data_IF_402625305504
#
_entry.id   IF_402625305504
#
_cell.length_a   1.000
_cell.length_b   1.000
_cell.length_c   1.000
_cell.angle_alpha   90.00
_cell.angle_beta   90.00
_cell.angle_gamma   90.00
#
_symmetry.space_group_name_H-M   'P 1'
#
loop_
_entity.id
_entity.type
_entity.pdbx_description
1 polymer ?
#
# COMPACT_ATOMS: atom_id res chain seq x y z
N UNK A 1 24.43 -18.23 12.15
CA UNK A 1 24.36 -16.64 12.70
C UNK A 1 23.47 -15.75 11.87
N UNK A 2 23.03 -15.40 11.01
CA UNK A 2 22.62 -15.12 10.14
C UNK A 2 21.42 -14.79 9.86
N UNK A 3 20.55 -15.31 10.58
CA UNK A 3 18.86 -15.36 10.18
C UNK A 3 18.25 -14.79 11.20
N UNK A 4 18.71 -13.95 12.43
CA UNK A 4 18.27 -13.15 12.91
C UNK A 4 18.44 -11.49 13.21
N UNK A 5 19.13 -11.56 11.82
CA UNK A 5 19.05 -10.05 12.06
C UNK A 5 17.82 -9.21 10.68
N UNK A 6 17.30 -10.57 9.99
CA UNK A 6 16.52 -10.25 9.28
C UNK A 6 14.96 -10.08 9.75
N UNK A 7 14.61 -10.60 10.69
CA UNK A 7 13.23 -10.50 11.73
C UNK A 7 13.22 -9.16 12.19
N UNK A 8 14.48 -8.06 12.85
CA UNK A 8 14.44 -7.22 13.47
C UNK A 8 13.90 -6.39 11.69
N UNK A 9 14.36 -6.05 10.87
CA UNK A 9 14.09 -5.10 9.63
C UNK A 9 12.98 -5.29 9.72
N UNK A 10 12.15 -6.44 9.64
CA UNK A 10 10.67 -6.52 9.15
C UNK A 10 9.90 -6.05 10.18
N UNK A 11 9.85 -6.56 11.34
CA UNK A 11 8.86 -5.43 12.28
C UNK A 11 9.40 -4.36 12.45
N UNK A 12 10.17 -3.29 12.14
CA UNK A 12 10.71 -1.87 12.31
C UNK A 12 9.83 -1.27 11.21
N UNK A 13 9.56 -2.05 9.93
CA UNK A 13 8.91 -1.57 8.42
C UNK A 13 7.31 -1.21 9.04
N UNK A 14 6.76 -2.52 9.53
CA UNK A 14 5.44 -2.43 9.53
C UNK A 14 4.63 -1.46 10.56
N UNK A 15 5.87 -0.80 11.32
CA UNK A 15 5.53 0.02 12.73
C UNK A 15 4.94 1.32 11.79
N UNK A 16 6.42 1.10 10.84
CA UNK A 16 6.28 2.54 10.53
C UNK A 16 4.79 2.89 9.10
N UNK A 17 4.57 1.90 8.56
CA UNK A 17 3.37 1.97 7.66
C UNK A 17 1.95 2.20 8.57
N UNK A 18 1.90 1.47 9.77
CA UNK A 18 0.96 2.07 10.75
C UNK A 18 1.25 3.06 11.27
N UNK A 19 1.86 3.89 11.41
CA UNK A 19 1.64 5.42 12.18
C UNK A 19 1.96 6.26 10.78
N UNK A 20 2.51 5.96 9.49
CA UNK A 20 1.80 6.86 8.63
C UNK A 20 0.24 7.30 8.65
N UNK A 21 -0.59 5.67 8.42
CA UNK A 21 -1.65 5.40 8.07
C UNK A 21 -2.85 6.56 9.33
N UNK A 22 -1.93 6.16 10.94
CA UNK A 22 -3.08 6.45 11.25
C UNK A 22 -2.70 8.54 11.56
N UNK A 23 -1.69 9.10 10.81
CA UNK A 23 -1.32 10.47 11.30
C UNK A 23 -2.40 11.06 9.56
N UNK A 24 -2.08 10.37 8.32
CA UNK A 24 -3.30 10.59 6.96
C UNK A 24 -4.61 10.49 7.69
N UNK A 25 -5.14 9.77 8.58
CA UNK A 25 -6.34 9.54 9.50
C UNK A 25 -6.54 10.87 9.68
N UNK A 26 -6.06 11.08 11.16
CA UNK A 26 -5.74 12.74 12.07
C UNK A 26 -5.75 14.10 11.28
N UNK A 27 -5.25 14.08 10.07
CA UNK A 27 -5.52 15.46 9.52
C UNK A 27 -6.86 15.54 8.74
N UNK A 28 -7.70 14.45 8.19
CA UNK A 28 -8.80 14.85 7.26
C UNK A 28 -9.99 14.64 8.34
N UNK A 29 -9.56 14.35 9.56
CA UNK A 29 -11.11 14.63 10.99
C UNK A 29 -11.22 16.40 11.36
N UNK A 30 -9.68 17.17 10.74
CA UNK A 30 -9.62 18.54 11.01
C UNK A 30 -10.64 19.61 10.19
N UNK A 31 -10.81 19.17 8.91
CA UNK A 31 -10.95 20.38 7.77
C UNK A 31 -12.39 19.87 7.97
N UNK A 32 -13.69 19.34 8.76
CA UNK A 32 -15.23 19.66 8.85
C UNK A 32 -15.75 20.19 9.39
N UNK A 33 -15.07 21.50 10.50
CA UNK A 33 -15.73 22.85 10.88
C UNK A 33 -15.60 24.13 9.66
N UNK A 34 -16.08 23.95 8.71
CA UNK A 34 -17.20 25.38 7.88
C UNK A 34 -17.94 25.87 8.98
N UNK A 35 -17.96 27.11 9.70
CA UNK A 35 -18.79 27.49 10.34
C UNK A 35 -19.95 27.89 9.36
N UNK A 36 -21.25 27.60 9.46
CA UNK A 36 -22.19 27.81 8.60
C UNK A 36 -22.12 29.04 8.78
N UNK A 37 -22.80 29.59 7.78
CA UNK A 37 -22.87 31.44 7.41
C UNK A 37 -24.50 31.79 7.29
N UNK A 38 -25.27 30.90 8.05
CA UNK A 38 -26.43 31.16 8.04
C UNK A 38 -27.30 32.41 9.08
N UNK A 39 -25.99 32.77 9.84
CA UNK A 39 -26.55 33.44 10.91
C UNK A 39 -26.53 35.03 10.69
N UNK A 40 -26.07 35.85 9.11
CA UNK A 40 -25.88 36.95 8.82
C UNK A 40 -27.25 37.40 8.15
N UNK A 41 -27.56 36.68 7.42
CA UNK A 41 -28.91 36.75 6.52
C UNK A 41 -29.94 37.40 7.07
N UNK A 42 -30.44 36.99 8.54
CA UNK A 42 -31.69 37.47 9.09
C UNK A 42 -31.80 38.95 9.84
N UNK A 43 -30.44 39.15 10.00
CA UNK A 43 -30.57 40.83 10.80
C UNK A 43 -31.21 42.18 9.97
N UNK A 44 -30.43 41.66 8.60
CA UNK A 44 -30.85 43.00 7.44
C UNK A 44 -32.10 43.23 6.67
N UNK A 45 -32.95 41.97 6.98
CA UNK A 45 -34.27 42.26 6.57
C UNK A 45 -35.33 43.75 7.61
N UNK A 46 -35.11 43.16 8.99
CA UNK A 46 -35.39 44.32 9.67
C UNK A 46 -35.29 45.72 9.92
N UNK A 47 -34.09 46.29 9.45
CA UNK A 47 -33.00 47.35 9.53
C UNK A 47 -33.96 48.14 8.22
N UNK A 48 -33.80 47.36 7.11
CA UNK A 48 -34.71 47.86 6.00
C UNK A 48 -35.86 48.55 5.88
N UNK A 49 -36.99 47.90 6.91
CA UNK A 49 -38.33 48.50 6.74
C UNK A 49 -38.35 49.68 7.49
N UNK A 50 -37.60 49.74 8.83
CA UNK A 50 -37.81 51.38 9.18
C UNK A 50 -37.17 52.40 8.54
N UNK A 51 -36.26 52.21 8.16
CA UNK A 51 -35.60 53.50 6.74
C UNK A 51 -36.70 53.48 5.76
N UNK A 52 -37.13 52.74 5.27
CA UNK A 52 -38.35 53.28 4.07
C UNK A 52 -39.49 54.32 4.63
N UNK A 53 -40.09 54.29 6.42
CA UNK A 53 -41.05 54.73 6.74
C UNK A 53 -40.63 56.43 7.37
N UNK A 54 -39.18 56.33 7.72
CA UNK A 54 -39.01 57.64 8.03
C UNK A 54 -38.45 58.83 6.89
N UNK A 55 -38.33 58.38 5.42
CA UNK A 55 -38.36 59.01 4.27
C UNK A 55 -39.44 59.43 4.07
N UNK A 56 -40.77 58.49 3.98
CA UNK A 56 -41.96 59.45 3.88
C UNK A 56 -42.01 60.43 4.57
N UNK A 57 -41.94 60.23 5.76
CA UNK A 57 -42.21 61.38 7.26
C UNK A 57 -41.77 62.34 7.13
N UNK A 58 -40.17 62.09 6.66
CA UNK A 58 -39.51 63.54 6.18
C UNK A 58 -40.42 64.24 4.91
N UNK A 59 -40.60 63.66 4.42
CA UNK A 59 -41.14 64.49 2.95
C UNK A 59 -42.38 64.91 3.39
N UNK A 60 -43.19 64.39 4.32
CA UNK A 60 -44.55 65.05 4.25
C UNK A 60 -44.47 66.09 5.42
N UNK A 61 -43.07 65.84 6.54
CA UNK A 61 -42.85 67.77 7.11
C UNK A 61 -42.38 68.35 6.07
N UNK A 62 -41.67 67.96 5.16
CA UNK A 62 -41.16 69.22 4.56
C UNK A 62 -41.71 69.56 3.25
N UNK A 63 -43.24 68.97 3.46
CA UNK A 63 -44.32 69.46 2.04
C UNK A 63 -45.14 70.43 3.32
N UNK A 64 -45.49 69.74 5.14
CA UNK A 64 -46.11 70.60 5.87
C UNK A 64 -45.21 71.87 6.02
N UNK A 65 -44.07 72.43 5.75
CA UNK A 65 -43.44 73.37 6.29
C UNK A 65 -43.49 74.38 4.94
N UNK A 66 -43.30 73.56 3.91
CA UNK A 66 -43.21 74.25 3.09
C UNK A 66 -44.82 74.95 2.70
N UNK A 67 -46.25 74.36 2.95
CA UNK A 67 -47.39 75.01 3.12
C UNK A 67 -47.54 75.54 4.55
N UNK A 68 -46.81 75.85 5.27
CA UNK A 68 -46.73 77.25 6.23
C UNK A 68 -46.09 78.19 6.01
N UNK A 69 -44.97 77.88 5.22
CA UNK A 69 -44.10 79.34 4.57
C UNK A 69 -45.02 80.07 3.63
N UNK A 70 -45.91 79.59 3.04
CA UNK A 70 -46.82 79.98 1.90
C UNK A 70 -47.86 80.67 2.70
N UNK A 71 -48.27 79.83 3.43
CA UNK A 71 -49.90 80.36 4.35
C UNK A 71 -49.06 81.86 5.00
N UNK A 72 -47.89 81.71 5.87
CA UNK A 72 -47.35 82.92 6.25
C UNK A 72 -47.15 84.20 5.38
N UNK A 73 -46.75 83.96 4.26
CA UNK A 73 -46.14 84.86 2.95
C UNK A 73 -47.68 85.29 2.92
N UNK A 74 -48.55 84.95 2.87
CA UNK A 74 -49.73 85.16 2.22
C UNK A 74 -50.49 85.87 3.37
N UNK A 75 -50.39 86.20 4.54
CA UNK A 75 -49.95 86.81 6.16
C UNK A 75 -49.43 87.94 5.90
N UNK A 76 -48.50 87.90 5.57
CA UNK A 76 -47.59 89.04 5.55
C UNK A 76 -47.81 89.83 4.52
N UNK A 77 -48.32 89.64 3.42
CA UNK A 77 -48.69 90.31 2.10
C UNK A 77 -50.13 91.11 2.22
N UNK A 78 -50.67 90.62 3.37
CA UNK A 78 -52.06 91.16 3.91
C UNK A 78 -52.03 91.86 5.13
N UNK A 79 -50.34 92.12 5.34
CA UNK A 79 -50.60 92.68 6.65
C UNK A 79 -49.78 94.09 5.91
N UNK A 80 -48.43 93.80 4.76
CA UNK A 80 -48.71 94.84 3.97
C UNK A 80 -49.39 96.05 3.23
N UNK A 81 -50.50 95.33 2.92
CA UNK A 81 -51.74 96.57 2.53
C UNK A 81 -52.33 96.95 3.18
N UNK A 82 -52.68 97.10 4.90
CA UNK A 82 -53.02 97.81 5.89
C UNK A 82 -52.60 99.01 5.64
N UNK A 83 -53.14 99.73 4.48
CA UNK A 83 -52.52 101.29 4.34
C UNK A 83 -53.91 102.44 5.73
N UNK A 84 -53.56 103.10 6.65
CA UNK A 84 -53.65 103.49 7.74
C UNK A 84 -54.44 104.81 7.56
N UNK A 85 -54.86 104.50 6.12
CA UNK A 85 -55.45 105.46 5.74
C UNK A 85 -56.45 104.90 4.75
N UNK A 86 -57.95 105.61 4.90
CA UNK A 86 -59.02 105.55 3.58
C UNK A 86 -58.42 106.00 2.43
N UNK A 87 -58.76 105.60 1.54
CA UNK A 87 -58.54 105.70 -0.04
C UNK A 87 -58.97 107.13 -0.81
N UNK A 88 -59.38 108.13 0.86
CA UNK A 88 -59.88 109.60 0.19
C UNK A 88 -58.51 110.49 1.50
N UNK A 89 -57.27 109.74 2.22
CA UNK A 89 -56.39 110.12 2.67
C UNK A 89 -56.76 110.23 4.17
N UNK A 90 -58.10 110.44 4.76
CA UNK A 90 -58.97 110.92 6.19
C UNK A 90 -57.97 109.54 7.04
N UNK A 91 -58.34 109.89 8.24
CA UNK A 91 -57.91 109.21 9.38
C UNK A 91 -58.85 108.39 9.73
N UNK A 92 -59.32 107.35 9.90
CA UNK A 92 -60.07 106.43 10.01
C UNK A 92 -60.90 106.08 10.92
N UNK A 93 -62.09 106.23 11.80
CA UNK A 93 -62.43 106.67 12.75
C UNK A 93 -62.33 105.94 14.10
N UNK A 94 -61.88 106.64 15.36
CA UNK A 94 -61.37 105.48 16.34
C UNK A 94 -61.50 103.99 16.61
N UNK A 95 -63.21 103.54 16.24
CA UNK A 95 -63.81 102.13 16.32
C UNK A 95 -63.05 101.68 15.24
N UNK A 96 -62.61 102.38 13.73
CA UNK A 96 -62.07 101.58 12.79
C UNK A 96 -60.46 101.20 12.53
N UNK A 97 -60.13 102.25 13.45
CA UNK A 97 -58.64 102.31 14.18
C UNK A 97 -58.43 100.76 15.03
N UNK A 98 -58.92 100.94 16.09
CA UNK A 98 -59.36 99.92 16.89
C UNK A 98 -59.50 98.08 16.29
N UNK A 99 -60.41 98.29 15.31
CA UNK A 99 -60.93 97.26 14.58
C UNK A 99 -59.52 96.41 13.63
N UNK A 100 -58.96 97.37 12.86
CA UNK A 100 -57.76 97.74 12.30
C UNK A 100 -56.42 97.45 13.17
N UNK A 101 -56.46 97.60 14.62
CA UNK A 101 -55.69 97.34 15.78
C UNK A 101 -55.70 95.77 15.81
N UNK A 102 -56.91 95.29 16.34
CA UNK A 102 -57.21 93.79 16.87
C UNK A 102 -56.81 93.03 15.59
N UNK A 103 -57.22 93.38 13.90
CA UNK A 103 -56.26 92.49 13.06
C UNK A 103 -55.17 92.43 12.63
N UNK A 104 -54.50 93.50 12.77
CA UNK A 104 -52.88 93.35 13.51
C UNK A 104 -52.56 92.24 14.37
N UNK A 105 -52.80 92.92 15.30
CA UNK A 105 -52.62 92.19 16.38
C UNK A 105 -53.25 90.32 16.51
N UNK A 106 -54.11 90.02 15.70
CA UNK A 106 -54.62 88.61 15.23
C UNK A 106 -53.93 88.07 14.33
N UNK A 107 -53.57 89.05 13.23
CA UNK A 107 -52.44 88.38 12.03
C UNK A 107 -51.03 88.36 12.73
N UNK A 108 -50.41 89.28 13.58
CA UNK A 108 -49.17 89.11 14.20
C UNK A 108 -48.68 87.79 15.24
N UNK A 109 -50.01 87.61 15.63
CA UNK A 109 -50.27 86.26 16.98
C UNK A 109 -50.20 84.96 15.51
N UNK A 110 -50.78 84.96 14.68
CA UNK A 110 -51.02 84.06 13.38
C UNK A 110 -49.37 83.58 13.05
N UNK A 111 -48.83 85.24 12.51
CA UNK A 111 -47.86 84.74 12.21
C UNK A 111 -46.45 84.11 12.96
N UNK A 112 -46.54 84.95 14.37
CA UNK A 112 -45.70 83.78 15.63
C UNK A 112 -46.08 82.86 15.99
N UNK A 113 -47.38 82.41 15.65
CA UNK A 113 -47.95 80.68 15.76
C UNK A 113 -47.08 80.28 14.66
N UNK A 114 -47.26 80.70 13.24
CA UNK A 114 -46.47 79.88 12.03
C UNK A 114 -45.09 80.03 12.21
N UNK A 115 -43.96 81.05 12.84
CA UNK A 115 -43.02 81.26 12.95
C UNK A 115 -42.54 80.32 14.13
N UNK A 116 -43.10 79.81 14.96
CA UNK A 116 -42.98 78.80 16.03
C UNK A 116 -43.30 77.50 15.42
N UNK A 117 -43.95 77.14 14.74
CA UNK A 117 -44.28 76.12 13.70
C UNK A 117 -43.34 75.39 12.74
N UNK A 118 -42.91 76.68 12.26
CA UNK A 118 -41.38 76.74 11.50
C UNK A 118 -40.29 76.27 11.95
N UNK A 119 -40.36 76.91 13.45
CA UNK A 119 -39.13 76.41 14.12
C UNK A 119 -38.95 75.14 14.86
N UNK A 120 -40.33 74.71 15.10
CA UNK A 120 -40.73 73.13 15.30
C UNK A 120 -40.17 72.53 13.87
N UNK A 121 -40.99 72.44 13.27
CA UNK A 121 -40.32 71.05 11.92
C UNK A 121 -38.72 71.67 11.42
N UNK A 122 -38.58 72.64 11.90
CA UNK A 122 -36.50 73.20 11.38
C UNK A 122 -36.24 72.10 12.33
N UNK A 123 -36.28 72.02 13.63
CA UNK A 123 -35.68 71.14 14.81
C UNK A 123 -35.66 69.72 14.77
N UNK A 124 -37.01 69.21 14.05
CA UNK A 124 -37.76 67.53 13.82
C UNK A 124 -36.77 67.53 12.61
N UNK A 125 -36.03 68.23 11.69
CA UNK A 125 -35.14 68.27 10.27
C UNK A 125 -34.21 67.80 10.71
N UNK A 126 -33.20 68.64 11.50
CA UNK A 126 -32.42 68.42 12.19
C UNK A 126 -32.07 67.15 13.10
N UNK A 127 -33.01 66.88 13.75
CA UNK A 127 -33.14 65.91 14.74
C UNK A 127 -32.96 64.29 13.66
N UNK A 128 -34.11 64.61 12.88
CA UNK A 128 -34.05 63.42 11.80
C UNK A 128 -32.71 63.00 11.21
N UNK A 129 -31.99 64.11 10.18
CA UNK A 129 -31.04 64.25 10.00
C UNK A 129 -29.48 63.66 11.22
N UNK A 130 -29.79 64.38 11.99
CA UNK A 130 -28.81 63.38 13.07
C UNK A 130 -29.11 62.00 13.39
N UNK A 131 -30.22 61.45 13.82
CA UNK A 131 -30.72 59.89 13.56
C UNK A 131 -30.19 59.44 12.52
N UNK A 132 -30.13 60.35 11.47
CA UNK A 132 -29.63 59.48 10.30
C UNK A 132 -28.65 59.07 10.16
N UNK A 133 -28.06 60.35 10.54
CA UNK A 133 -26.44 60.32 10.29
C UNK A 133 -25.57 59.50 11.57
N UNK A 134 -25.99 59.53 12.63
CA UNK A 134 -26.01 58.21 13.43
C UNK A 134 -26.48 57.26 13.34
N UNK A 135 -27.37 56.45 12.69
CA UNK A 135 -27.46 55.55 11.93
C UNK A 135 -26.67 54.80 11.21
N UNK A 136 -26.28 56.12 10.11
CA UNK A 136 -24.93 55.64 9.07
C UNK A 136 -23.76 55.25 9.84
N UNK A 137 -23.24 56.35 10.96
CA UNK A 137 -22.14 55.93 11.56
C UNK A 137 -21.87 54.67 12.04
N UNK A 138 -22.86 54.08 12.72
CA UNK A 138 -23.35 52.94 13.13
C UNK A 138 -22.99 51.53 12.27
N UNK A 139 -23.81 51.57 10.94
CA UNK A 139 -23.56 51.17 9.87
C UNK A 139 -22.10 51.09 9.05
N UNK A 140 -21.54 52.16 8.67
CA UNK A 140 -19.94 52.40 8.73
C UNK A 140 -19.11 51.47 9.32
N UNK A 141 -19.63 51.83 11.33
CA UNK A 141 -18.64 51.22 12.01
C UNK A 141 -18.86 49.71 11.67
N UNK A 142 -19.73 49.21 12.08
CA UNK A 142 -20.02 47.90 11.78
C UNK A 142 -19.77 47.20 10.77
N UNK A 143 -19.79 47.81 9.68
CA UNK A 143 -18.94 47.54 7.75
C UNK A 143 -17.33 47.88 7.94
N UNK A 144 -16.88 48.55 9.05
CA UNK A 144 -15.24 48.50 9.23
C UNK A 144 -15.11 47.59 10.12
N UNK A 145 -15.65 47.01 11.08
CA UNK A 145 -15.29 45.55 11.92
C UNK A 145 -15.41 43.90 10.94
N UNK A 146 -16.33 43.92 10.15
CA UNK A 146 -16.33 43.08 9.57
C UNK A 146 -15.56 42.92 8.02
N UNK A 147 -15.22 43.99 7.77
CA UNK A 147 -13.90 44.34 6.55
C UNK A 147 -12.71 43.77 7.36
N UNK A 148 -12.25 44.08 8.29
CA UNK A 148 -11.24 43.85 9.37
C UNK A 148 -11.00 42.49 10.01
N UNK A 149 -12.40 41.86 10.23
CA UNK A 149 -12.60 40.38 10.79
C UNK A 149 -12.38 39.61 9.43
N UNK A 150 -12.48 40.14 7.98
CA UNK A 150 -12.67 39.23 7.12
C UNK A 150 -11.19 39.29 6.57
N UNK A 151 -10.16 40.55 6.69
CA UNK A 151 -8.77 40.66 6.81
C UNK A 151 -7.96 39.65 7.22
N UNK A 152 -8.17 40.16 8.92
CA UNK A 152 -7.80 38.89 9.43
C UNK A 152 -7.94 37.61 9.06
N UNK A 153 -9.06 37.04 8.65
CA UNK A 153 -9.46 35.74 8.32
C UNK A 153 -8.35 35.05 7.00
N UNK A 154 -8.83 36.43 5.90
CA UNK A 154 -7.56 36.09 4.86
C UNK A 154 -6.47 36.15 5.18
N UNK A 155 -5.94 36.48 5.93
CA UNK A 155 -4.22 36.64 6.72
C UNK A 155 -3.99 35.22 7.16
N UNK A 156 -4.97 34.71 7.82
CA UNK A 156 -5.05 33.21 8.51
C UNK A 156 -4.89 32.71 7.41
N UNK A 157 -5.89 32.57 6.61
CA UNK A 157 -5.80 31.72 5.62
C UNK A 157 -4.49 31.31 4.65
N UNK A 158 -4.16 32.78 4.38
CA UNK A 158 -2.61 32.95 3.82
C UNK A 158 -1.14 32.37 4.63
N UNK A 159 -1.38 32.83 5.55
CA UNK A 159 -0.43 31.88 6.37
C UNK A 159 -0.36 30.26 6.27
N UNK A 160 -1.41 29.70 6.70
CA UNK A 160 -2.23 28.44 6.59
C UNK A 160 -1.59 28.00 5.52
N UNK A 161 -2.15 28.85 4.17
CA UNK A 161 -1.92 28.24 2.40
C UNK A 161 -0.24 27.64 2.68
N UNK A 162 0.47 28.85 3.12
CA UNK A 162 1.65 28.96 2.76
C UNK A 162 2.43 27.83 3.57
N UNK A 163 2.20 27.47 5.19
CA UNK A 163 2.26 26.49 6.18
C UNK A 163 2.19 24.63 5.38
N UNK A 164 1.02 24.61 4.91
CA UNK A 164 0.63 23.43 4.05
C UNK A 164 2.00 23.35 2.77
N UNK A 165 1.98 24.43 2.38
CA UNK A 165 2.81 24.40 1.25
C UNK A 165 4.61 24.27 1.46
N UNK A 166 5.11 24.76 2.86
CA UNK A 166 6.45 24.30 3.19
C UNK A 166 6.21 22.71 3.31
N UNK A 167 4.61 22.18 4.06
CA UNK A 167 4.90 20.50 4.38
C UNK A 167 4.63 19.79 3.46
N UNK A 168 4.23 20.51 2.44
CA UNK A 168 4.18 19.32 0.84
C UNK A 168 5.87 19.92 -0.02
N UNK A 169 6.16 20.44 0.26
CA UNK A 169 7.74 20.48 -0.18
C UNK A 169 8.54 19.42 0.90
N UNK A 170 8.41 19.46 1.90
CA UNK A 170 9.20 18.13 3.09
C UNK A 170 8.32 16.90 2.49
N UNK A 171 7.14 16.45 2.47
CA UNK A 171 6.85 15.16 2.64
C UNK A 171 7.49 14.73 0.71
N UNK A 172 7.35 15.76 -0.19
CA UNK A 172 8.03 15.53 -1.33
C UNK A 172 9.46 15.45 -1.51
N UNK A 173 10.31 15.88 -0.73
CA UNK A 173 11.60 15.43 -0.43
C UNK A 173 11.79 14.47 0.66
N UNK A 174 10.92 13.89 1.54
CA UNK A 174 10.89 12.39 2.39
C UNK A 174 10.27 11.69 1.21
N UNK A 175 9.55 11.65 0.53
CA UNK A 175 8.99 10.68 -0.95
C UNK A 175 10.11 10.36 -1.73
N UNK A 176 10.91 11.54 -2.33
CA UNK A 176 12.62 11.04 -3.03
C UNK A 176 13.12 10.51 -2.39
N UNK A 177 13.75 10.72 -0.90
CA UNK A 177 14.75 9.48 -0.31
C UNK A 177 13.83 8.18 0.11
N UNK A 178 13.03 8.20 0.10
CA UNK A 178 12.52 6.78 0.19
C UNK A 178 12.41 6.02 -1.19
N UNK A 179 12.46 7.33 -2.13
CA UNK A 179 12.41 6.29 -3.54
C UNK A 179 13.95 5.64 -3.98
N UNK A 180 14.69 6.37 -3.41
CA UNK A 180 16.22 6.42 -3.39
C UNK A 180 16.69 5.17 -2.44
N UNK A 181 16.05 5.18 -1.52
CA UNK A 181 16.65 3.95 -0.43
C UNK A 181 15.96 2.55 -0.92
N UNK A 182 14.57 2.88 -1.83
CA UNK A 182 14.25 1.59 -2.10
C UNK A 182 14.60 1.23 -3.34
N UNK A 183 15.21 2.12 -4.42
CA UNK A 183 16.17 1.60 -5.52
C UNK A 183 17.80 0.60 -4.74
N UNK A 184 18.35 1.46 -3.66
CA UNK A 184 19.03 1.29 -3.14
C UNK A 184 19.18 -0.21 -2.57
N UNK A 185 17.89 -0.60 -1.81
CA UNK A 185 17.62 -1.54 -1.46
C UNK A 185 17.39 -2.77 -2.48
N UNK A 186 16.33 -2.83 -3.54
CA UNK A 186 16.67 -3.77 -4.64
C UNK A 186 17.94 -4.22 -5.27
N UNK A 187 19.07 -2.47 -5.70
CA UNK A 187 20.36 -3.32 -5.74
C UNK A 187 20.72 -4.20 -5.42
N UNK A 188 20.80 -3.60 -4.02
CA UNK A 188 21.33 -4.81 -2.67
C UNK A 188 21.17 -5.87 -2.70
N UNK A 189 19.62 -6.18 -3.15
CA UNK A 189 19.15 -7.58 -3.10
C UNK A 189 19.21 -8.16 -4.60
N UNK A 190 19.38 -7.50 -5.75
CA UNK A 190 19.52 -8.39 -6.64
C UNK A 190 21.24 -8.55 -7.18
N UNK A 191 21.96 -7.77 -6.46
CA UNK A 191 23.88 -8.41 -6.14
C UNK A 191 23.61 -9.45 -5.42
N UNK A 192 23.08 -9.40 -4.00
CA UNK A 192 22.88 -10.77 -3.02
C UNK A 192 22.24 -11.74 -3.70
N UNK A 193 21.11 -11.65 -4.71
CA UNK A 193 20.37 -12.63 -5.20
C UNK A 193 21.58 -13.66 -6.21
N UNK A 194 22.36 -12.55 -7.22
CA UNK A 194 23.26 -13.09 -7.67
C UNK A 194 24.23 -13.84 -7.29
N UNK A 195 25.23 -13.12 -6.11
CA UNK A 195 26.19 -13.71 -5.36
C UNK A 195 25.61 -15.36 -4.62
N UNK A 196 24.22 -15.25 -4.04
CA UNK A 196 23.82 -16.82 -3.86
C UNK A 196 23.66 -17.87 -4.94
N UNK A 197 22.98 -17.05 -6.10
CA UNK A 197 22.78 -18.00 -7.52
C UNK A 197 24.36 -18.33 -8.16
N UNK A 198 25.32 -17.85 -7.76
CA UNK A 198 26.90 -18.17 -7.64
C UNK A 198 27.02 -19.54 -6.91
N UNK A 199 26.87 -18.74 -5.78
CA UNK A 199 27.41 -20.13 -4.60
C UNK A 199 26.83 -21.24 -4.64
N UNK A 200 25.01 -21.01 -4.74
CA UNK A 200 24.52 -22.22 -5.19
C UNK A 200 25.00 -23.36 -6.59
N UNK A 201 25.45 -22.73 -7.34
CA UNK A 201 26.18 -22.96 -8.76
C UNK A 201 27.21 -24.22 -8.33
N UNK A 202 28.32 -23.48 -7.20
CA UNK A 202 29.24 -23.70 -7.39
C UNK A 202 29.57 -25.14 -6.10
N UNK A 203 28.27 -25.37 -5.20
CA UNK A 203 27.81 -26.05 -4.30
C UNK A 203 27.54 -27.29 -5.02
N UNK A 204 26.59 -27.05 -6.29
CA UNK A 204 26.36 -28.20 -7.48
C UNK A 204 27.21 -28.95 -7.97
N UNK A 205 28.08 -27.73 -8.36
CA UNK A 205 29.15 -28.54 -8.82
C UNK A 205 30.45 -29.66 -7.90
N UNK A 206 30.12 -28.81 -7.15
CA UNK A 206 31.23 -29.34 -5.84
C UNK A 206 30.00 -30.91 -5.15
N UNK A 207 28.99 -31.00 -5.20
CA UNK A 207 28.54 -32.04 -5.22
C UNK A 207 28.43 -33.31 -6.56
N UNK A 208 28.39 -32.65 -7.70
CA UNK A 208 28.74 -33.98 -8.60
C UNK A 208 30.26 -34.46 -8.34
N UNK A 209 31.23 -33.31 -8.27
CA UNK A 209 32.78 -33.80 -7.90
C UNK A 209 32.85 -34.88 -6.75
N UNK A 210 31.88 -34.11 -5.76
CA UNK A 210 31.70 -35.78 -4.56
C UNK A 210 30.91 -37.20 -5.01
N UNK A 211 29.87 -36.54 -5.97
CA UNK A 211 29.03 -38.23 -6.45
C UNK A 211 29.83 -39.30 -7.27
N UNK A 212 30.81 -37.79 -7.95
CA UNK A 212 32.01 -38.87 -8.53
C UNK A 212 32.75 -39.56 -8.17
N UNK A 213 33.34 -39.31 -7.17
CA UNK A 213 34.19 -39.59 -6.23
C UNK A 213 33.64 -41.04 -5.84
N UNK A 214 32.30 -40.64 -5.14
CA UNK A 214 31.81 -41.77 -4.08
C UNK A 214 31.26 -43.06 -5.31
N UNK A 215 31.28 -42.82 -6.60
CA UNK A 215 31.00 -43.88 -7.84
C UNK A 215 32.32 -44.47 -8.17
N UNK A 216 33.21 -43.59 -8.13
CA UNK A 216 34.47 -44.15 -8.17
C UNK A 216 34.92 -45.07 -7.16
N UNK A 217 35.12 -44.45 -5.39
CA UNK A 217 35.14 -45.24 -4.55
C UNK A 217 34.31 -46.71 -4.30
N UNK A 218 32.69 -46.40 -5.09
CA UNK A 218 31.93 -47.80 -5.05
C UNK A 218 32.31 -48.86 -5.98
N UNK A 219 32.64 -48.26 -7.01
CA UNK A 219 33.76 -49.43 -8.32
C UNK A 219 34.66 -49.45 -7.62
N UNK A 220 36.05 -49.14 -6.91
CA UNK A 220 36.95 -49.59 -6.06
C UNK A 220 36.80 -50.85 -5.37
N UNK A 221 35.09 -50.29 -4.80
CA UNK A 221 35.52 -51.76 -2.99
C UNK A 221 34.75 -52.62 -4.06
N UNK A 222 33.44 -52.77 -5.13
CA UNK A 222 33.32 -53.70 -5.38
C UNK A 222 34.34 -54.50 -6.30
N UNK A 223 35.03 -53.63 -7.13
CA UNK A 223 36.34 -54.57 -7.71
C UNK A 223 37.28 -55.18 -6.69
N UNK A 224 37.53 -54.64 -5.57
CA UNK A 224 37.90 -55.60 -4.29
C UNK A 224 37.49 -56.66 -4.02
N UNK A 225 36.06 -56.48 -3.70
CA UNK A 225 35.00 -57.24 -3.66
C UNK A 225 34.87 -58.20 -4.29
N UNK A 226 35.12 -58.73 -5.33
CA UNK A 226 35.46 -59.44 -6.79
C UNK A 226 36.55 -60.24 -6.76
N UNK A 227 37.40 -59.26 -6.37
CA UNK A 227 38.67 -60.45 -6.49
C UNK A 227 39.15 -60.98 -5.73
N UNK A 228 38.73 -60.42 -4.06
CA UNK A 228 38.53 -61.29 -2.89
C UNK A 228 37.97 -62.42 -3.09
N UNK A 229 36.25 -62.50 -3.92
CA UNK A 229 35.57 -63.77 -3.84
C UNK A 229 36.21 -64.77 -4.77
N UNK A 230 37.19 -64.32 -5.98
CA UNK A 230 37.35 -64.78 -6.90
C UNK A 230 38.78 -66.01 -6.37
N UNK A 231 39.46 -65.44 -5.72
CA UNK A 231 40.38 -65.84 -4.09
C UNK A 231 39.78 -66.94 -3.61
N UNK A 232 39.11 -66.36 -3.86
CA UNK A 232 38.33 -67.13 -1.93
C UNK A 232 37.69 -68.74 -2.50
N UNK A 233 37.16 -68.56 -4.46
CA UNK A 233 36.42 -69.05 -4.91
C UNK A 233 37.85 -70.54 -5.20
N UNK A 234 38.95 -69.92 -5.82
CA UNK A 234 40.16 -70.93 -6.39
C UNK A 234 40.60 -71.67 -5.31
N UNK A 235 40.80 -70.56 -4.48
CA UNK A 235 41.36 -71.55 -3.32
C UNK A 235 40.74 -72.31 -2.64
N UNK A 236 39.47 -72.17 -2.30
CA UNK A 236 38.36 -73.18 -2.00
C UNK A 236 37.82 -74.62 -3.18
N UNK A 237 38.57 -74.41 -4.83
CA UNK A 237 38.16 -75.63 -5.26
C UNK A 237 39.29 -76.35 -5.51
N UNK A 238 40.59 -75.83 -4.98
CA UNK A 238 41.97 -76.12 -5.24
C UNK A 238 42.13 -77.18 -3.85
N UNK A 239 41.50 -76.86 -2.84
CA UNK A 239 41.59 -77.43 -1.15
C UNK A 239 40.53 -78.52 -1.34
N UNK A 240 39.27 -78.42 -1.70
CA UNK A 240 38.45 -79.61 -2.42
C UNK A 240 38.87 -80.46 -3.19
N UNK A 241 40.24 -80.17 -4.40
CA UNK A 241 40.30 -81.27 -4.81
C UNK A 241 41.69 -81.76 -4.53
N UNK A 242 42.76 -81.31 -3.54
CA UNK A 242 43.80 -81.94 -2.70
C UNK A 242 42.93 -83.05 -2.06
N UNK A 243 43.77 -84.19 -2.23
CA UNK A 243 44.43 -85.89 -1.79
C UNK A 243 43.74 -85.38 0.05
N UNK A 244 43.76 -84.35 0.58
CA UNK A 244 43.51 -84.83 1.93
C UNK A 244 42.58 -84.45 2.35
N UNK A 245 41.38 -83.89 1.66
CA UNK A 245 39.98 -84.33 1.74
C UNK A 245 39.04 -85.24 1.11
N UNK A 246 40.09 -85.67 -0.24
CA UNK A 246 39.63 -87.07 -0.77
C UNK A 246 39.47 -87.86 -0.27
N UNK A 247 40.84 -88.35 0.31
CA UNK A 247 41.00 -89.64 1.13
C UNK A 247 40.04 -90.20 1.68
N UNK A 248 39.64 -88.90 3.55
CA UNK A 248 38.34 -89.28 3.85
C UNK A 248 37.20 -89.59 3.05
N UNK A 249 36.46 -88.55 2.36
CA UNK A 249 35.46 -89.40 1.88
C UNK A 249 35.27 -90.14 1.00
N UNK A 250 36.13 -90.78 0.30
CA UNK A 250 36.65 -92.26 -0.46
C UNK A 250 36.26 -93.02 0.88
N UNK A 251 36.93 -92.90 2.12
CA UNK A 251 36.80 -93.71 2.91
C UNK A 251 35.54 -93.92 3.66
N UNK A 252 34.55 -93.12 3.55
CA UNK A 252 33.36 -92.90 4.20
C UNK A 252 32.43 -93.26 3.24
N UNK A 253 32.73 -92.97 2.22
CA UNK A 253 31.78 -93.54 0.71
C UNK A 253 31.84 -95.40 0.40
N UNK A 254 32.64 -95.73 0.95
CA UNK A 254 33.31 -97.08 0.66
C UNK A 254 32.00 -97.71 2.24
N UNK A 255 31.86 -97.76 2.85
CA UNK A 255 30.79 -98.22 4.25
C UNK A 255 30.05 -97.89 3.54
N UNK A 256 29.24 -97.01 2.84
CA UNK A 256 28.03 -97.21 2.46
C UNK A 256 27.66 -98.67 1.34
N UNK A 257 26.54 -99.17 1.65
CA UNK A 257 26.06 -100.47 0.54
C UNK A 257 25.20 -100.04 -0.13
N UNK A 258 25.57 -99.73 -0.88
CA UNK A 258 24.48 -98.88 -2.41
C UNK A 258 25.47 -99.54 -3.80
N UNK A 259 24.57 -99.28 -4.81
CA UNK A 259 24.91 -99.18 -5.99
C UNK A 259 26.30 -98.03 -6.58
N UNK A 260 26.89 -98.43 -7.33
CA UNK A 260 27.98 -97.63 -7.71
C UNK A 260 27.41 -96.14 -8.06
N UNK A 261 26.81 -96.20 -8.85
CA UNK A 261 26.24 -94.81 -9.17
C UNK A 261 25.91 -94.12 -7.91
N UNK A 262 25.26 -94.63 -6.71
CA UNK A 262 24.89 -93.95 -5.76
C UNK A 262 25.60 -93.46 -4.97
N UNK A 263 26.64 -94.45 -5.03
CA UNK A 263 28.47 -94.15 -4.02
C UNK A 263 28.86 -92.87 -5.10
N UNK A 264 28.47 -92.87 -6.70
CA UNK A 264 29.96 -91.40 -7.03
C UNK A 264 28.83 -90.52 -6.70
N UNK A 265 27.79 -90.41 -6.97
CA UNK A 265 26.75 -88.93 -6.76
C UNK A 265 26.83 -88.90 -5.16
N UNK A 266 26.84 -89.19 -4.22
CA UNK A 266 27.15 -89.41 -2.48
C UNK A 266 28.26 -88.65 -2.88
N UNK A 267 29.43 -88.97 -3.26
CA UNK A 267 30.85 -88.50 -3.67
C UNK A 267 30.92 -87.06 -4.32
N UNK A 268 30.18 -86.58 -5.08
CA UNK A 268 30.33 -85.69 -5.76
C UNK A 268 29.42 -84.44 -4.87
N UNK A 269 28.11 -85.18 -4.24
CA UNK A 269 27.53 -84.19 -3.33
C UNK A 269 28.25 -83.85 -2.19
N UNK A 270 28.99 -84.64 -1.44
CA UNK A 270 29.88 -84.69 -0.48
C UNK A 270 30.85 -83.50 -0.77
N UNK A 271 31.68 -83.53 -2.16
CA UNK A 271 32.49 -82.78 -2.02
C UNK A 271 31.85 -81.39 -2.67
N UNK A 272 30.79 -81.23 -3.02
CA UNK A 272 29.92 -79.77 -3.45
C UNK A 272 29.76 -79.13 -2.45
N UNK A 273 29.08 -79.73 -1.25
CA UNK A 273 28.81 -78.92 0.06
C UNK A 273 30.16 -78.99 0.98
N UNK A 274 30.84 -79.73 1.04
CA UNK A 274 32.20 -79.47 1.70
C UNK A 274 32.31 -78.15 0.69
N UNK A 275 32.99 -77.82 -0.92
CA UNK A 275 33.30 -76.44 -1.56
C UNK A 275 32.48 -75.35 -1.25
N UNK A 276 31.17 -75.49 -0.54
CA UNK A 276 29.80 -74.57 -0.44
C UNK A 276 30.69 -73.98 1.02
N UNK A 277 30.65 -74.53 2.37
CA UNK A 277 30.78 -75.03 3.39
C UNK A 277 32.28 -74.19 3.84
N UNK A 278 33.02 -74.20 2.64
CA UNK A 278 34.34 -73.70 3.03
C UNK A 278 34.48 -72.45 2.60
N UNK A 279 33.61 -72.12 1.32
CA UNK A 279 33.53 -70.81 0.88
C UNK A 279 32.84 -69.88 2.01
N UNK A 280 31.83 -70.15 2.66
CA UNK A 280 31.30 -69.61 3.75
C UNK A 280 32.26 -69.09 4.35
N UNK A 281 33.09 -70.38 5.15
CA UNK A 281 33.69 -70.15 6.28
C UNK A 281 34.94 -69.04 6.01
N UNK A 282 35.58 -69.24 4.63
CA UNK A 282 36.29 -68.23 4.46
C UNK A 282 36.20 -66.86 3.72
N UNK A 283 34.70 -66.67 3.32
CA UNK A 283 34.13 -65.71 3.88
C UNK A 283 34.07 -64.86 5.08
N UNK A 284 33.56 -65.23 5.97
CA UNK A 284 33.37 -65.32 7.41
C UNK A 284 34.80 -64.63 7.37
N UNK A 285 36.05 -65.07 7.88
CA UNK A 285 37.08 -64.76 7.93
C UNK A 285 37.83 -63.82 7.22
N UNK A 286 37.43 -63.79 5.94
CA UNK A 286 38.25 -62.39 5.28
C UNK A 286 37.45 -61.35 5.66
N UNK A 287 36.23 -61.39 6.14
CA UNK A 287 35.25 -60.54 6.85
C UNK A 287 35.37 -59.93 8.17
N UNK A 288 36.54 -61.05 8.69
CA UNK A 288 36.91 -60.75 10.18
C UNK A 288 38.17 -60.07 10.16
N UNK A 289 38.75 -60.03 8.80
CA UNK A 289 40.37 -59.73 8.71
C UNK A 289 39.87 -58.09 7.94
N UNK A 290 39.00 -57.83 7.69
CA UNK A 290 38.43 -56.57 7.10
C UNK A 290 38.94 -56.33 5.50
N UNK A 291 39.52 -57.81 5.05
CA UNK A 291 39.57 -57.85 4.36
C UNK A 291 38.58 -57.84 2.53
N UNK A 292 37.31 -58.25 3.10
CA UNK A 292 36.05 -57.87 2.55
C UNK A 292 34.96 -57.23 2.72
N UNK A 293 34.51 -56.05 2.50
CA UNK A 293 33.56 -55.06 2.71
C UNK A 293 32.62 -55.62 2.43
N UNK A 294 31.83 -56.13 3.40
CA UNK A 294 30.12 -56.43 3.17
C UNK A 294 29.37 -56.19 2.06
N UNK A 295 29.83 -54.97 0.97
CA UNK A 295 28.95 -54.04 0.42
C UNK A 295 28.11 -54.68 -0.88
N UNK A 296 29.31 -55.25 -1.40
CA UNK A 296 28.68 -56.27 -2.64
C UNK A 296 28.07 -57.43 -1.77
N UNK A 297 26.82 -58.14 -2.19
CA UNK A 297 26.19 -59.60 -1.63
C UNK A 297 26.42 -60.15 -2.79
N UNK A 298 26.99 -61.40 -2.89
CA UNK A 298 26.94 -62.01 -4.18
C UNK A 298 25.95 -62.34 -5.26
N UNK A 299 24.85 -62.07 -4.34
CA UNK A 299 23.35 -62.12 -5.32
C UNK A 299 23.35 -60.63 -6.60
N UNK A 300 23.80 -59.86 -6.24
CA UNK A 300 24.13 -59.28 -7.51
C UNK A 300 24.73 -59.41 -8.86
N UNK A 301 25.67 -60.20 -8.66
CA UNK A 301 26.93 -61.11 -9.14
C UNK A 301 26.45 -61.96 -9.63
N UNK A 302 25.82 -63.09 -9.23
CA UNK A 302 25.09 -64.01 -9.58
C UNK A 302 23.72 -63.31 -10.94
N UNK A 303 22.99 -62.41 -10.32
CA UNK A 303 22.05 -62.14 -10.87
C UNK A 303 22.42 -61.18 -12.34
N UNK A 304 23.74 -60.37 -12.16
CA UNK A 304 23.80 -59.89 -13.34
C UNK A 304 24.68 -61.03 -14.16
N UNK A 305 25.20 -62.11 -14.23
CA UNK A 305 26.14 -62.99 -14.61
C UNK A 305 24.79 -64.27 -15.48
N UNK A 306 23.87 -64.43 -14.30
CA UNK A 306 22.12 -64.94 -15.15
C UNK A 306 21.46 -64.27 -15.97
N UNK A 307 20.75 -62.97 -15.93
CA UNK A 307 20.58 -61.76 -16.90
C UNK A 307 21.65 -61.73 -18.45
N UNK A 308 23.14 -61.79 -18.37
CA UNK A 308 24.00 -61.93 -19.22
C UNK A 308 23.56 -63.06 -19.64
N UNK A 309 24.18 -64.21 -19.35
CA UNK A 309 23.64 -65.14 -19.81
C UNK A 309 22.32 -65.88 -20.52
N UNK A 310 21.75 -65.40 -19.82
CA UNK A 310 20.40 -65.72 -20.29
C UNK A 310 19.85 -64.41 -21.94
N UNK A 311 20.42 -63.27 -21.29
CA UNK A 311 20.47 -62.23 -23.10
C UNK A 311 21.20 -63.15 -24.08
N UNK A 312 22.61 -63.42 -23.90
CA UNK A 312 23.09 -64.14 -24.62
C UNK A 312 22.20 -65.19 -25.44
N UNK A 313 21.84 -66.04 -24.55
CA UNK A 313 21.09 -67.60 -25.12
C UNK A 313 19.99 -67.24 -25.95
N UNK A 314 18.89 -65.65 -25.27
CA UNK A 314 18.15 -65.31 -26.12
C UNK A 314 18.14 -64.97 -27.37
N UNK A 315 20.00 -64.21 -27.36
CA UNK A 315 20.71 -63.59 -29.06
C UNK A 315 20.77 -64.89 -29.82
N UNK A 316 21.33 -65.96 -29.25
CA UNK A 316 21.84 -67.20 -29.91
C UNK A 316 20.26 -67.60 -30.65
N UNK A 317 19.31 -68.05 -29.56
CA UNK A 317 17.83 -68.56 -30.03
C UNK A 317 17.09 -67.74 -31.32
N UNK A 318 17.71 -66.33 -31.04
CA UNK A 318 16.80 -65.35 -31.91
C UNK A 318 17.68 -65.48 -33.13
N UNK A 319 19.43 -65.78 -33.12
CA UNK A 319 19.75 -65.96 -34.68
C UNK A 319 19.57 -67.07 -35.02
N UNK A 320 19.19 -68.23 -34.03
CA UNK A 320 19.05 -69.47 -35.19
C UNK A 320 17.95 -69.87 -35.23
N UNK A 321 16.81 -68.96 -34.94
CA UNK A 321 15.56 -68.71 -35.23
C UNK A 321 15.11 -68.08 -36.49
N UNK A 322 15.35 -67.14 -36.83
CA UNK A 322 15.32 -66.15 -38.40
C UNK A 322 17.33 -66.84 -38.73
N UNK A 323 17.48 -67.77 -39.51
CA UNK A 323 18.92 -67.94 -40.38
C UNK A 323 19.19 -66.73 -41.14
N UNK A 324 19.62 -66.23 -41.22
CA UNK A 324 20.69 -65.23 -41.77
C UNK A 324 20.32 -65.57 -43.78
N UNK A 325 19.09 -64.70 -43.85
CA UNK A 325 18.57 -64.95 -45.23
C UNK A 325 19.75 -63.93 -45.64
N UNK A 326 20.61 -64.49 -46.75
CA UNK A 326 21.43 -63.67 -47.54
C UNK A 326 21.31 -62.40 -48.01
N UNK A 327 21.19 -61.11 -47.80
CA UNK A 327 20.86 -59.99 -48.43
C UNK A 327 20.83 -60.05 -49.44
N UNK A 328 19.77 -60.40 -50.34
CA UNK A 328 19.65 -60.44 -52.21
C UNK A 328 20.33 -58.91 -52.55
N UNK A 329 21.69 -59.06 -53.00
CA UNK A 329 22.44 -57.89 -52.98
C UNK A 329 21.36 -57.41 -54.32
N UNK A 330 20.46 -56.67 -54.55
CA UNK A 330 19.34 -56.29 -55.96
C UNK A 330 20.49 -55.28 -56.23
N UNK A 331 21.31 -55.49 -57.53
CA UNK A 331 21.63 -54.60 -58.06
C UNK A 331 21.16 -53.86 -58.68
N UNK A 332 20.70 -52.86 -58.14
CA UNK A 332 20.41 -51.34 -58.74
C UNK A 332 21.59 -51.17 -59.99
N UNK A 333 20.80 -51.38 -61.00
CA UNK A 333 21.46 -50.61 -62.19
C UNK A 333 20.91 -49.41 -62.53
N UNK A 334 21.39 -48.35 -62.06
CA UNK A 334 21.27 -46.75 -62.55
C UNK A 334 21.21 -46.74 -63.58
N UNK A 335 19.98 -46.33 -64.72
CA UNK A 335 20.06 -46.05 -66.12
C UNK A 335 20.11 -44.24 -66.08
#
# INVERSE_FOLDING_TARGET
>A
MASSSLNVVVMEQSETVSLTAAIARKSFDKQSLVPSDSLVSSANNEESSLQVYSSNQMKLLLDHARKVIVDMREHIMAMDQIELRNQQGAMPTYDQLVLKLENIFTQQRIVNAESARLMSVNYLVHLGNFARNRQLAKIVAKGRKQVLELQNTVQALEVNVDEISTEMEVQKEQANRFAESLNNTQKLMESTLAEYREELKRQDEELKKQQKLVGAMNKTRFNQDFIVDSVIFLISLWAVNTMVVDLPIAAATTAIRGSNRRRVAVKQGTKVLLFILMIWRLKALAKGYGLHNSVGAFVPYVFSILFQLHQGATWTAQTLSYPFQPRTTTVVTVR
#
